data_IF_213010045957
#
_entry.id   IF_213010045957
#
_cell.length_a   1.000
_cell.length_b   1.000
_cell.length_c   1.000
_cell.angle_alpha   90.00
_cell.angle_beta   90.00
_cell.angle_gamma   90.00
#
_symmetry.space_group_name_H-M   'P 1'
#
loop_
_entity.id
_entity.type
_entity.pdbx_description
1 polymer ?
#
# COMPACT_ATOMS: atom_id res chain seq x y z
N UNK A 1 78.10 -33.98 -21.91
CA UNK A 1 77.91 -33.42 -23.44
C UNK A 1 76.67 -32.65 -22.89
N UNK A 2 75.68 -31.28 -23.33
CA UNK A 2 74.25 -30.36 -22.58
C UNK A 2 74.00 -30.43 -21.51
N UNK A 3 74.14 -29.67 -20.84
CA UNK A 3 73.26 -28.12 -21.01
C UNK A 3 72.43 -28.25 -20.35
N UNK A 4 72.28 -27.81 -19.21
CA UNK A 4 71.16 -26.51 -18.33
C UNK A 4 69.40 -26.90 -19.31
N UNK A 5 68.82 -26.46 -18.26
CA UNK A 5 67.58 -25.68 -18.23
C UNK A 5 66.59 -25.15 -16.94
N UNK A 6 66.88 -24.13 -16.80
CA UNK A 6 65.48 -23.84 -15.10
C UNK A 6 64.79 -23.08 -16.03
N UNK A 7 63.42 -23.43 -15.69
CA UNK A 7 62.09 -22.95 -16.32
C UNK A 7 61.57 -23.20 -15.06
N UNK A 8 61.27 -21.49 -14.32
CA UNK A 8 60.47 -20.76 -13.35
C UNK A 8 59.07 -20.82 -13.93
N UNK A 9 57.96 -21.47 -12.98
CA UNK A 9 56.42 -21.62 -13.36
C UNK A 9 55.94 -20.74 -12.76
N UNK A 10 55.94 -19.46 -13.50
CA UNK A 10 54.71 -18.68 -12.76
C UNK A 10 53.50 -18.96 -13.02
N UNK A 11 53.07 -19.25 -11.30
CA UNK A 11 51.59 -19.66 -10.94
C UNK A 11 50.59 -18.34 -10.79
N UNK A 12 49.89 -17.83 -11.94
CA UNK A 12 48.79 -16.92 -11.67
C UNK A 12 48.01 -17.39 -10.69
N UNK A 13 48.02 -16.38 -9.66
CA UNK A 13 46.70 -16.93 -8.54
C UNK A 13 45.59 -15.95 -9.37
N UNK A 14 44.52 -17.18 -9.79
CA UNK A 14 43.32 -16.04 -10.33
C UNK A 14 42.42 -16.12 -8.85
N UNK A 15 42.74 -14.54 -8.53
CA UNK A 15 41.62 -13.74 -7.45
C UNK A 15 40.44 -13.82 -8.42
N UNK A 16 39.36 -14.42 -8.21
CA UNK A 16 38.05 -14.49 -8.39
C UNK A 16 37.75 -13.51 -7.89
N UNK A 17 37.32 -12.23 -8.09
CA UNK A 17 36.73 -11.29 -7.29
C UNK A 17 35.03 -11.29 -7.52
N UNK A 18 34.57 -11.88 -6.37
CA UNK A 18 33.08 -12.43 -6.38
C UNK A 18 32.71 -10.57 -5.83
N UNK A 19 32.79 -9.86 -6.57
CA UNK A 19 31.62 -8.34 -6.66
C UNK A 19 30.31 -9.44 -6.38
N UNK A 20 30.36 -9.31 -5.00
CA UNK A 20 28.94 -9.32 -3.94
C UNK A 20 28.47 -7.81 -4.70
N UNK A 21 27.88 -7.82 -5.99
CA UNK A 21 26.36 -7.10 -5.72
C UNK A 21 25.52 -6.66 -4.57
N UNK A 22 26.15 -5.84 -3.70
CA UNK A 22 25.51 -5.27 -2.74
C UNK A 22 24.11 -4.89 -3.06
N UNK A 23 22.91 -5.54 -3.58
CA UNK A 23 21.59 -4.91 -4.48
C UNK A 23 21.11 -3.89 -3.60
N UNK A 24 21.42 -2.34 -3.73
CA UNK A 24 21.25 -1.20 -3.95
C UNK A 24 20.14 -1.38 -3.22
N UNK A 25 19.50 -1.17 -1.54
CA UNK A 25 18.39 -1.39 -1.09
C UNK A 25 17.56 -0.21 -2.35
N UNK A 26 17.31 0.53 -2.61
CA UNK A 26 16.70 1.53 -3.53
C UNK A 26 16.30 0.99 -4.34
N UNK A 27 16.55 0.23 -4.84
CA UNK A 27 16.24 -1.37 -5.92
C UNK A 27 15.00 -2.18 -5.54
N UNK A 28 14.62 -2.29 -4.32
CA UNK A 28 13.67 -3.29 -3.87
C UNK A 28 12.43 -2.43 -3.07
N UNK A 29 11.13 -3.17 -3.48
CA UNK A 29 10.09 -2.45 -2.73
C UNK A 29 9.80 -3.15 -1.37
N UNK A 30 9.75 -2.46 -0.28
CA UNK A 30 8.92 -3.08 1.15
C UNK A 30 7.75 -3.42 0.93
N UNK A 31 7.81 -4.93 1.01
CA UNK A 31 6.01 -5.29 1.18
C UNK A 31 5.57 -5.22 2.47
N UNK A 32 4.36 -4.18 2.61
CA UNK A 32 3.10 -4.33 4.06
C UNK A 32 2.60 -5.33 4.32
N UNK A 33 2.40 -5.66 5.67
CA UNK A 33 1.59 -6.60 5.80
C UNK A 33 1.07 -6.63 7.40
N UNK A 34 0.24 -7.56 7.80
CA UNK A 34 -0.26 -7.14 8.95
C UNK A 34 0.53 -7.20 10.05
N UNK A 35 0.59 -6.59 11.35
CA UNK A 35 1.10 -6.78 12.58
C UNK A 35 0.50 -6.82 13.32
N UNK A 36 0.83 -6.72 14.91
CA UNK A 36 0.69 -6.37 15.97
C UNK A 36 0.16 -4.80 15.92
N UNK A 37 -1.08 -4.30 16.35
CA UNK A 37 -0.79 -2.83 16.70
C UNK A 37 0.18 -2.15 18.05
N UNK A 38 0.51 -1.45 17.76
CA UNK A 38 1.40 -0.94 18.53
C UNK A 38 0.68 0.11 19.09
N UNK A 39 0.66 0.48 20.41
CA UNK A 39 -0.36 1.27 20.82
C UNK A 39 0.57 3.23 20.96
N UNK A 40 1.75 2.82 20.60
CA UNK A 40 2.36 3.93 20.14
C UNK A 40 2.24 4.63 18.49
N UNK A 41 2.13 3.65 18.44
CA UNK A 41 1.62 3.84 16.61
C UNK A 41 0.11 4.67 16.37
N UNK A 42 -0.77 3.79 17.20
CA UNK A 42 -2.12 4.07 17.41
C UNK A 42 -2.15 5.27 17.47
N UNK A 43 -1.33 6.01 18.95
CA UNK A 43 -1.64 7.12 19.51
C UNK A 43 -1.20 8.08 18.56
N UNK A 44 -0.61 7.87 17.71
CA UNK A 44 0.08 9.44 16.99
C UNK A 44 -1.80 9.06 15.92
N UNK A 45 -2.20 8.74 15.21
CA UNK A 45 -3.35 8.47 14.80
C UNK A 45 -4.23 9.08 15.07
N UNK A 46 -4.58 8.36 16.25
CA UNK A 46 -5.80 8.89 17.52
C UNK A 46 -5.90 10.41 17.80
N UNK A 47 -4.55 10.64 18.03
CA UNK A 47 -4.21 12.01 18.81
C UNK A 47 -4.34 12.87 17.47
N UNK A 48 -3.70 12.73 16.61
CA UNK A 48 -4.32 13.67 15.27
C UNK A 48 -5.60 13.92 14.85
N UNK A 49 -6.61 12.70 15.20
CA UNK A 49 -8.08 13.02 14.65
C UNK A 49 -9.03 13.67 15.92
N UNK A 50 -8.18 13.26 17.32
CA UNK A 50 -9.20 14.00 17.88
C UNK A 50 -8.82 15.53 18.20
N UNK A 51 -7.57 16.10 17.55
CA UNK A 51 -7.80 17.26 17.16
C UNK A 51 -8.23 17.79 15.79
N UNK A 52 -9.07 16.87 15.62
CA UNK A 52 -9.98 17.25 14.53
C UNK A 52 -11.32 17.46 15.23
N UNK A 53 -12.06 18.34 14.73
CA UNK A 53 -13.39 18.59 15.36
C UNK A 53 -14.40 17.96 13.96
N UNK A 54 -14.09 16.79 13.76
CA UNK A 54 -14.39 15.62 13.09
C UNK A 54 -15.48 15.05 13.32
N UNK A 55 -16.45 14.73 12.10
CA UNK A 55 -17.74 14.26 12.46
C UNK A 55 -17.64 12.90 11.28
N UNK A 56 -16.94 12.11 11.73
CA UNK A 56 -16.60 10.58 11.22
C UNK A 56 -16.85 9.53 12.12
N UNK A 57 -16.72 8.35 11.24
CA UNK A 57 -17.03 7.20 12.16
C UNK A 57 -16.20 6.13 11.36
N UNK A 58 -15.72 4.91 11.78
CA UNK A 58 -15.04 3.96 11.64
C UNK A 58 -15.57 2.63 12.26
N UNK A 59 -14.95 1.68 11.09
CA UNK A 59 -14.97 -0.06 11.65
C UNK A 59 -13.91 -0.14 11.00
N UNK A 60 -13.13 -1.56 11.65
CA UNK A 60 -12.46 -2.40 11.42
C UNK A 60 -12.96 -3.54 10.30
N UNK A 61 -12.13 -3.75 9.17
CA UNK A 61 -12.31 -4.75 7.69
C UNK A 61 -11.29 -5.08 7.83
N UNK A 62 -11.51 -6.55 7.87
CA UNK A 62 -10.52 -7.39 7.66
C UNK A 62 -8.83 -6.97 8.05
N UNK A 63 -8.85 -6.28 9.38
CA UNK A 63 -7.52 -5.75 10.21
C UNK A 63 -7.05 -4.44 9.91
N UNK A 64 -7.90 -3.78 8.99
CA UNK A 64 -8.02 -2.17 8.22
C UNK A 64 -8.90 -1.43 8.98
N UNK A 65 -8.53 -0.25 9.64
CA UNK A 65 -9.45 0.49 10.19
C UNK A 65 -9.90 1.53 9.14
N UNK A 66 -11.34 1.59 8.91
CA UNK A 66 -11.43 2.26 7.84
C UNK A 66 -12.73 3.31 8.32
N UNK A 67 -12.31 4.31 8.01
CA UNK A 67 -12.53 5.80 8.16
C UNK A 67 -14.07 6.50 7.22
N UNK A 68 -15.45 6.67 7.91
CA UNK A 68 -16.13 6.92 7.16
C UNK A 68 -17.16 8.21 7.31
N UNK A 69 -17.53 8.91 6.29
CA UNK A 69 -17.72 10.48 6.62
C UNK A 69 -19.35 9.81 7.50
N UNK A 70 -20.09 10.80 8.63
CA UNK A 70 -20.76 10.27 9.55
C UNK A 70 -22.39 10.40 8.47
N UNK A 71 -22.15 11.37 7.33
CA UNK A 71 -23.63 11.53 6.60
C UNK A 71 -23.42 10.74 5.53
N UNK A 72 -24.20 9.75 4.89
CA UNK A 72 -24.05 9.46 3.10
C UNK A 72 -23.79 10.66 2.12
N UNK A 73 -22.36 10.10 2.01
CA UNK A 73 -21.84 11.26 0.89
C UNK A 73 -20.97 10.65 0.40
N UNK A 74 -20.20 10.93 -0.82
CA UNK A 74 -18.82 10.34 -1.16
C UNK A 74 -17.35 11.71 -0.60
N UNK A 75 -16.61 10.75 -0.73
CA UNK A 75 -15.23 11.59 -0.12
C UNK A 75 -14.50 12.44 -1.34
N UNK A 76 -13.94 13.28 -0.75
CA UNK A 76 -13.50 14.33 -1.62
C UNK A 76 -11.54 14.78 -0.57
N UNK A 77 -10.84 14.10 -1.27
CA UNK A 77 -9.37 14.33 -0.43
C UNK A 77 -8.81 15.40 -0.71
N UNK A 78 -9.52 16.36 -1.59
CA UNK A 78 -8.73 17.88 -2.15
C UNK A 78 -9.68 18.57 -1.12
N UNK A 79 -10.90 18.40 -0.91
CA UNK A 79 -11.20 19.58 0.02
C UNK A 79 -11.46 18.91 1.43
N UNK A 80 -12.94 18.61 1.91
CA UNK A 80 -13.56 18.30 3.16
C UNK A 80 -12.73 17.01 3.86
N UNK A 81 -12.58 16.30 3.18
CA UNK A 81 -11.56 15.31 3.69
C UNK A 81 -9.93 15.36 3.95
N UNK A 82 -9.61 16.22 3.41
CA UNK A 82 -8.53 16.57 3.34
C UNK A 82 -7.64 16.54 4.53
N UNK A 83 -8.41 16.95 5.80
CA UNK A 83 -7.60 16.96 6.83
C UNK A 83 -7.88 15.85 8.05
N UNK A 84 -8.68 14.63 7.31
CA UNK A 84 -8.71 13.73 7.56
C UNK A 84 -7.43 12.49 6.99
N UNK A 85 -7.57 13.08 5.57
CA UNK A 85 -6.83 11.99 4.81
C UNK A 85 -5.45 12.62 5.25
N UNK A 86 -5.02 13.93 6.08
CA UNK A 86 -3.46 13.86 6.53
C UNK A 86 -3.24 13.01 7.57
N UNK A 87 -4.04 12.74 8.37
CA UNK A 87 -4.11 11.92 9.21
C UNK A 87 -3.94 10.84 9.24
N UNK A 88 -4.95 10.02 8.32
CA UNK A 88 -4.83 8.74 7.52
C UNK A 88 -3.19 8.47 7.16
N UNK A 89 -2.67 9.54 6.34
CA UNK A 89 -1.39 9.50 5.80
C UNK A 89 -0.23 9.46 6.62
N UNK A 90 -0.19 10.38 7.64
CA UNK A 90 0.77 10.68 8.28
C UNK A 90 1.24 9.05 9.16
N UNK A 91 0.39 8.64 9.30
CA UNK A 91 0.13 7.28 10.40
C UNK A 91 0.00 5.56 9.12
N UNK A 92 0.30 5.97 8.05
CA UNK A 92 -0.30 4.72 6.65
C UNK A 92 0.85 3.92 6.51
N UNK A 93 2.17 4.02 7.50
CA UNK A 93 3.21 3.04 7.17
C UNK A 93 3.43 2.06 8.89
N UNK A 94 2.36 2.55 10.13
CA UNK A 94 2.47 1.40 11.23
C UNK A 94 1.36 0.97 11.40
N UNK A 95 -0.13 2.06 11.07
CA UNK A 95 -1.66 1.27 11.22
C UNK A 95 -2.14 0.77 10.29
N UNK A 96 -3.07 -0.21 9.73
CA UNK A 96 -3.46 -0.26 8.57
C UNK A 96 -4.93 0.46 8.55
N UNK A 97 -5.01 1.62 7.59
CA UNK A 97 -5.76 2.87 7.62
C UNK A 97 -6.22 2.97 6.31
N UNK A 98 -8.14 2.94 6.06
CA UNK A 98 -8.39 3.15 4.65
C UNK A 98 -9.17 4.45 5.14
N UNK A 99 -9.51 5.30 4.34
CA UNK A 99 -11.18 6.05 4.10
C UNK A 99 -12.10 5.26 3.23
N UNK A 100 -13.35 5.51 3.30
CA UNK A 100 -14.24 5.50 2.23
C UNK A 100 -15.74 6.14 2.37
N UNK A 101 -16.22 6.21 1.27
CA UNK A 101 -17.53 6.67 0.97
C UNK A 101 -18.73 6.09 1.73
N UNK A 102 -19.73 7.04 2.14
CA UNK A 102 -20.57 6.26 2.70
C UNK A 102 -22.02 6.80 1.92
N UNK A 103 -21.94 6.63 0.82
CA UNK A 103 -22.96 7.02 -0.86
C UNK A 103 -23.79 6.39 -0.63
N UNK A 104 -23.63 4.58 -0.09
CA UNK A 104 -24.66 3.74 -0.44
C UNK A 104 -24.94 2.80 0.89
N UNK A 105 -26.17 2.26 1.34
CA UNK A 105 -25.52 1.59 2.53
C UNK A 105 -25.11 -0.32 2.23
N UNK A 106 -24.16 0.08 3.37
CA UNK A 106 -23.29 -1.38 3.58
C UNK A 106 -23.33 -1.53 4.88
N UNK A 107 -23.56 -2.85 4.95
CA UNK A 107 -23.90 -3.54 6.52
C UNK A 107 -22.54 -2.84 7.62
N UNK A 108 -21.44 -3.36 6.91
CA UNK A 108 -19.99 -2.82 7.72
C UNK A 108 -20.29 -1.35 8.13
N UNK A 109 -20.70 -0.13 7.53
CA UNK A 109 -20.39 0.91 7.71
C UNK A 109 -21.43 1.03 8.98
N UNK A 110 -22.91 0.41 8.77
CA UNK A 110 -24.10 0.74 9.74
C UNK A 110 -23.00 -0.03 11.51
N UNK A 111 -22.69 -0.81 11.77
CA UNK A 111 -22.05 -1.06 12.81
C UNK A 111 -20.48 -0.17 13.20
N UNK A 112 -20.44 1.05 12.57
CA UNK A 112 -19.24 2.00 12.88
C UNK A 112 -19.18 2.51 14.04
N UNK A 113 -18.24 2.98 14.79
CA UNK A 113 -18.02 3.96 15.54
C UNK A 113 -17.56 4.96 15.87
N UNK A 114 -18.40 6.28 16.49
CA UNK A 114 -17.62 7.43 16.43
C UNK A 114 -16.30 7.23 16.20
N UNK A 115 -15.25 8.08 15.76
CA UNK A 115 -13.96 8.01 15.59
C UNK A 115 -12.92 8.36 16.77
N UNK A 116 -13.42 9.74 16.85
CA UNK A 116 -12.79 10.00 18.13
C UNK A 116 -13.21 9.18 19.34
N UNK A 117 -14.10 8.48 19.53
CA UNK A 117 -14.29 7.16 20.71
C UNK A 117 -13.36 6.15 20.70
N UNK A 118 -12.99 6.10 19.46
CA UNK A 118 -12.14 4.99 19.59
C UNK A 118 -10.61 4.80 20.42
N UNK A 119 -10.58 3.89 21.55
CA UNK A 119 -9.19 4.25 22.15
C UNK A 119 -8.68 2.55 21.68
N UNK A 120 -7.44 2.76 22.27
CA UNK A 120 -6.27 1.47 21.73
C UNK A 120 -6.91 0.15 22.35
N UNK A 121 -7.23 0.24 23.23
CA UNK A 121 -8.07 -1.46 23.72
C UNK A 121 -9.16 -1.09 22.49
N UNK A 122 -10.13 -0.62 22.39
CA UNK A 122 -11.24 -0.99 21.70
C UNK A 122 -10.90 -1.06 19.76
N UNK A 123 -9.73 -0.69 19.39
CA UNK A 123 -9.16 -0.81 18.23
C UNK A 123 -8.46 -1.95 18.17
N UNK A 124 -7.90 -2.72 18.94
CA UNK A 124 -7.49 -3.94 19.31
C UNK A 124 -8.45 -5.16 19.09
N UNK A 125 -9.42 -4.70 20.25
CA UNK A 125 -10.40 -5.51 20.52
C UNK A 125 -11.44 -5.70 19.01
N UNK A 126 -11.38 -4.69 18.20
CA UNK A 126 -12.46 -4.51 16.90
C UNK A 126 -11.45 -5.39 15.62
N UNK A 127 -10.20 -5.85 16.26
CA UNK A 127 -9.33 -6.83 15.44
C UNK A 127 -8.67 -5.60 14.46
N UNK A 128 -8.01 -4.09 14.84
CA UNK A 128 -7.29 -3.49 13.74
C UNK A 128 -5.42 -4.09 13.92
N UNK A 129 -5.14 -4.15 12.93
CA UNK A 129 -3.97 -4.23 12.80
C UNK A 129 -2.81 -3.35 12.48
N UNK A 130 -1.72 -3.29 13.15
CA UNK A 130 -0.78 -2.86 12.71
C UNK A 130 0.13 -3.02 11.66
N UNK A 131 1.27 -2.17 10.74
CA UNK A 131 1.53 -2.95 9.45
C UNK A 131 3.09 -3.19 9.78
N UNK A 132 3.62 -3.98 9.11
CA UNK A 132 4.93 -3.95 9.26
C UNK A 132 5.05 -4.62 7.45
N UNK A 133 6.91 -4.26 7.63
CA UNK A 133 7.53 -4.91 6.63
C UNK A 133 7.41 -6.01 6.87
N UNK A 134 6.70 -7.08 5.60
CA UNK A 134 6.81 -9.33 5.58
C UNK A 134 7.74 -9.35 4.31
N UNK A 135 8.20 -8.87 3.43
CA UNK A 135 8.98 -9.28 2.10
C UNK A 135 9.82 -7.89 1.68
N UNK A 136 10.43 -8.19 0.95
CA UNK A 136 10.56 -7.33 -0.24
C UNK A 136 10.78 -7.71 -1.90
N UNK A 137 9.84 -7.15 -2.60
CA UNK A 137 10.20 -7.38 -3.88
C UNK A 137 11.07 -6.53 -4.65
N UNK A 138 11.61 -7.00 -5.76
CA UNK A 138 11.84 -6.27 -6.95
C UNK A 138 11.23 -4.85 -7.11
N UNK A 139 11.77 -3.73 -7.19
CA UNK A 139 11.23 -3.09 -7.42
C UNK A 139 10.96 -2.44 -9.25
N UNK A 140 10.58 -2.86 -10.19
CA UNK A 140 10.28 -3.20 -11.20
C UNK A 140 10.74 -2.31 -12.07
N UNK A 141 11.20 -0.73 -11.40
CA UNK A 141 11.69 0.37 -12.37
C UNK A 141 13.14 0.10 -12.15
N UNK A 142 13.77 -1.02 -11.57
CA UNK A 142 15.30 -1.36 -11.47
C UNK A 142 16.27 -2.14 -12.41
N UNK A 143 15.71 -2.79 -13.40
CA UNK A 143 15.92 -3.78 -14.88
C UNK A 143 16.13 -2.72 -16.16
N UNK A 144 17.23 -3.13 -16.32
CA UNK A 144 18.61 -2.53 -17.55
C UNK A 144 17.35 -3.25 -18.99
N UNK A 145 16.52 -3.25 -18.90
CA UNK A 145 15.23 -3.61 -20.09
C UNK A 145 14.20 -2.44 -20.00
N UNK A 146 14.85 -1.66 -21.19
CA UNK A 146 13.56 -0.78 -22.15
C UNK A 146 12.05 -0.76 -21.49
N UNK A 147 12.23 -0.37 -20.15
CA UNK A 147 10.91 0.52 -19.66
C UNK A 147 10.98 1.75 -18.99
N UNK A 148 10.46 2.72 -19.45
CA UNK A 148 10.86 4.10 -19.49
C UNK A 148 10.51 4.85 -17.99
N UNK A 149 11.36 5.01 -17.11
CA UNK A 149 11.24 5.81 -16.06
C UNK A 149 9.82 6.62 -15.83
N UNK A 150 9.19 5.93 -15.97
CA UNK A 150 7.80 7.08 -16.02
C UNK A 150 7.19 7.04 -14.62
N UNK A 151 7.46 8.65 -13.64
CA UNK A 151 6.88 8.44 -12.85
C UNK A 151 5.00 8.55 -12.54
N UNK A 152 4.70 8.59 -13.48
CA UNK A 152 3.35 7.76 -14.22
C UNK A 152 2.75 6.59 -13.90
N UNK A 153 3.18 5.75 -13.07
CA UNK A 153 2.87 4.30 -12.81
C UNK A 153 2.98 3.63 -11.57
N UNK A 154 1.86 2.85 -11.21
CA UNK A 154 1.95 1.90 -9.71
C UNK A 154 1.86 0.42 -10.39
N UNK A 155 2.33 -0.51 -9.70
CA UNK A 155 1.25 -1.88 -9.73
C UNK A 155 0.56 -2.57 -8.76
N UNK A 156 -0.30 -3.45 -9.52
CA UNK A 156 -1.36 -3.78 -8.58
C UNK A 156 -1.26 -5.37 -8.97
N UNK A 157 -1.89 -6.22 -7.77
CA UNK A 157 -2.05 -7.61 -8.09
C UNK A 157 -3.79 -7.81 -7.80
N UNK A 158 -4.08 -8.13 -8.82
CA UNK A 158 -4.97 -8.55 -8.62
C UNK A 158 -5.77 -9.55 -8.74
N UNK A 159 -7.03 -10.36 -7.59
CA UNK A 159 -6.84 -11.68 -7.35
C UNK A 159 -8.33 -12.05 -7.05
N UNK A 160 -9.15 -13.24 -7.67
CA UNK A 160 -10.49 -14.11 -7.50
C UNK A 160 -10.42 -14.59 -6.20
N UNK A 161 -9.17 -14.51 -5.59
CA UNK A 161 -9.39 -14.92 -4.44
C UNK A 161 -8.85 -14.10 -3.43
N UNK A 162 -9.42 -14.36 -1.91
CA UNK A 162 -9.01 -13.39 -0.58
C UNK A 162 -7.90 -13.45 -0.34
N UNK A 163 -6.58 -13.50 -1.15
CA UNK A 163 -5.05 -13.32 -0.69
C UNK A 163 -4.60 -12.30 -1.56
N UNK A 164 -4.68 -11.51 -2.46
CA UNK A 164 -4.06 -10.80 -3.33
C UNK A 164 -2.67 -10.98 -4.60
N UNK A 165 -2.75 -13.01 -4.51
CA UNK A 165 -1.77 -13.27 -4.78
C UNK A 165 -2.41 -13.23 -6.23
N UNK A 166 -2.85 -12.32 -6.64
CA UNK A 166 -3.21 -12.53 -8.34
C UNK A 166 -2.27 -12.14 -9.30
N UNK A 167 -2.53 -11.98 -10.50
CA UNK A 167 -1.81 -11.27 -11.63
C UNK A 167 -1.41 -9.98 -11.54
N UNK A 168 -0.43 -9.83 -11.70
CA UNK A 168 0.45 -8.59 -11.36
C UNK A 168 0.50 -7.66 -13.10
N UNK A 169 0.42 -6.79 -12.35
CA UNK A 169 0.04 -5.59 -13.46
C UNK A 169 0.26 -3.91 -13.08
N UNK A 170 0.78 -3.27 -14.31
CA UNK A 170 1.19 -1.79 -14.48
C UNK A 170 0.34 -1.43 -15.13
N UNK A 171 0.01 -0.10 -13.97
CA UNK A 171 -1.20 0.73 -14.35
C UNK A 171 -0.52 2.34 -14.42
N UNK A 172 -0.87 2.86 -15.30
CA UNK A 172 -0.61 4.40 -15.19
C UNK A 172 -1.79 5.06 -14.18
N UNK A 173 -0.84 5.53 -13.25
CA UNK A 173 -1.60 7.24 -12.23
C UNK A 173 -2.47 8.42 -13.25
N UNK A 174 -3.70 8.42 -12.44
CA UNK A 174 -4.53 9.38 -13.22
C UNK A 174 -5.42 8.99 -14.28
N UNK A 175 -5.36 7.06 -14.21
CA UNK A 175 -6.55 6.79 -15.03
C UNK A 175 -7.19 5.57 -14.49
N UNK A 176 -8.55 5.23 -14.63
CA UNK A 176 -9.12 4.55 -14.31
C UNK A 176 -9.10 3.09 -15.08
N UNK A 177 -8.98 2.09 -14.66
CA UNK A 177 -9.36 0.89 -15.01
C UNK A 177 -10.30 0.15 -14.24
N UNK A 178 -10.76 -0.77 -15.10
CA UNK A 178 -12.12 -1.28 -14.33
C UNK A 178 -12.40 -2.88 -15.59
N UNK A 179 -13.21 -3.68 -15.20
CA UNK A 179 -13.46 -5.16 -15.59
C UNK A 179 -14.73 -5.37 -15.82
N UNK A 180 -14.91 -6.50 -16.29
CA UNK A 180 -16.72 -6.78 -16.35
C UNK A 180 -17.09 -7.56 -15.37
N UNK A 181 -15.71 -8.35 -14.74
CA UNK A 181 -15.70 -9.17 -13.29
C UNK A 181 -15.43 -8.57 -12.04
N UNK A 182 -15.67 -8.92 -10.89
CA UNK A 182 -14.88 -8.62 -9.71
C UNK A 182 -14.24 -8.99 -9.11
N UNK A 183 -12.75 -8.97 -8.63
CA UNK A 183 -12.30 -9.60 -8.27
C UNK A 183 -12.03 -9.34 -6.38
N UNK A 184 -11.75 -10.48 -5.84
CA UNK A 184 -12.39 -10.50 -4.38
C UNK A 184 -11.57 -9.69 -3.57
N UNK A 185 -9.81 -9.75 -4.13
CA UNK A 185 -8.79 -8.99 -3.37
C UNK A 185 -7.90 -8.28 -4.15
N UNK A 186 -6.85 -7.15 -3.57
CA UNK A 186 -6.41 -6.52 -4.39
C UNK A 186 -5.23 -5.99 -3.73
N UNK A 187 -3.76 -5.61 -4.52
CA UNK A 187 -2.99 -5.11 -3.52
C UNK A 187 -1.97 -4.06 -4.49
N UNK A 188 -1.78 -2.96 -4.25
CA UNK A 188 -0.94 -2.10 -4.89
C UNK A 188 0.74 -1.95 -4.29
N UNK A 189 1.41 -1.50 -5.00
CA UNK A 189 2.93 -1.03 -4.94
C UNK A 189 2.99 0.00 -5.71
N UNK A 190 3.84 1.09 -4.78
CA UNK A 190 4.18 2.88 -5.06
C UNK A 190 5.87 2.59 -5.33
N UNK A 191 6.09 2.40 -6.96
CA UNK A 191 7.52 2.78 -7.25
C UNK A 191 8.11 4.12 -7.01
N UNK A 192 7.61 5.15 -6.67
CA UNK A 192 7.75 6.40 -6.52
C UNK A 192 8.31 6.23 -4.88
N UNK A 193 9.77 7.06 -5.65
CA UNK A 193 10.88 7.43 -4.33
C UNK A 193 10.59 8.43 -2.95
N UNK A 194 9.45 9.22 -3.49
CA UNK A 194 9.30 10.67 -2.43
C UNK A 194 8.11 10.88 -2.24
N UNK A 195 6.70 10.54 -3.36
CA UNK A 195 5.56 10.52 -3.29
C UNK A 195 5.06 9.71 -2.78
N UNK A 196 3.72 9.60 -2.04
CA UNK A 196 2.93 8.64 -1.35
C UNK A 196 1.73 8.88 -2.95
N UNK A 197 1.22 7.42 -2.74
CA UNK A 197 0.34 6.69 -3.83
C UNK A 197 -1.36 6.33 -3.20
N UNK A 198 -1.97 7.89 -3.59
CA UNK A 198 -3.36 7.68 -3.36
C UNK A 198 -4.19 6.51 -4.00
N UNK A 199 -4.21 4.84 -3.21
CA UNK A 199 -4.84 4.21 -4.33
C UNK A 199 -6.15 3.50 -3.54
N UNK A 200 -6.75 3.67 -4.98
CA UNK A 200 -8.87 3.93 -4.56
C UNK A 200 -9.15 2.67 -5.79
N UNK A 201 -9.82 1.81 -4.90
CA UNK A 201 -10.82 0.77 -5.13
C UNK A 201 -12.09 0.91 -5.29
N UNK A 202 -13.31 0.65 -6.31
CA UNK A 202 -14.41 0.72 -6.03
C UNK A 202 -15.19 -0.58 -5.94
N UNK A 203 -16.06 -1.00 -5.26
CA UNK A 203 -17.06 -2.38 -5.78
C UNK A 203 -18.06 -1.84 -6.76
N UNK A 204 -17.65 -1.12 -7.46
CA UNK A 204 -18.46 -0.60 -8.70
C UNK A 204 -17.79 -0.23 -10.40
N UNK A 205 -18.24 -0.57 -11.58
CA UNK A 205 -17.18 -0.25 -12.49
C UNK A 205 -16.73 1.19 -12.95
N UNK A 206 -16.04 1.32 -13.52
CA UNK A 206 -15.43 2.94 -13.95
C UNK A 206 -15.07 3.69 -13.22
N UNK A 207 -14.66 3.61 -12.25
CA UNK A 207 -14.46 4.72 -10.88
C UNK A 207 -15.30 5.14 -10.84
N UNK A 208 -16.47 4.87 -10.55
CA UNK A 208 -17.92 5.69 -10.73
C UNK A 208 -18.40 5.24 -9.58
N UNK A 209 -19.08 6.18 -8.70
CA UNK A 209 -19.88 6.08 -7.55
C UNK A 209 -19.73 5.22 -6.79
N UNK A 210 -19.81 5.29 -5.37
CA UNK A 210 -20.26 5.02 -3.94
C UNK A 210 -19.12 3.67 -3.42
N UNK A 211 -18.86 3.61 -1.90
CA UNK A 211 -18.54 2.98 -1.31
C UNK A 211 -16.86 2.92 -2.10
N UNK A 212 -16.59 3.88 -2.43
CA UNK A 212 -14.74 4.02 -2.67
C UNK A 212 -14.22 3.86 -2.08
N UNK A 213 -12.58 2.88 -1.34
CA UNK A 213 -11.93 3.00 -0.24
C UNK A 213 -10.81 3.39 -0.76
N UNK A 214 -9.85 4.43 -0.09
CA UNK A 214 -8.92 4.83 -0.65
C UNK A 214 -8.03 4.58 0.43
N UNK A 215 -6.57 4.35 -0.59
CA UNK A 215 -5.47 3.80 1.06
C UNK A 215 -4.40 4.97 0.33
N UNK A 216 -3.56 5.17 1.40
CA UNK A 216 -2.23 5.51 1.40
C UNK A 216 -1.14 4.73 1.28
N UNK A 217 -0.16 4.60 0.04
CA UNK A 217 0.95 3.97 -0.29
C UNK A 217 1.95 4.39 -0.10
N UNK A 218 2.94 4.45 1.09
CA UNK A 218 4.12 5.15 1.25
C UNK A 218 5.36 5.24 -0.20
N UNK A 219 6.18 6.01 -0.16
CA UNK A 219 6.78 6.02 -0.98
C UNK A 219 7.56 4.44 -1.13
N UNK A 220 8.24 3.57 -2.15
CA UNK A 220 8.71 2.43 -2.19
C UNK A 220 8.31 1.32 -1.85
N UNK A 221 7.15 1.51 -1.11
CA UNK A 221 6.16 0.22 -0.59
C UNK A 221 5.13 -0.55 -1.30
N UNK A 222 4.89 -1.89 -0.88
CA UNK A 222 3.52 -2.11 -1.38
C UNK A 222 2.76 -2.54 -0.29
N UNK A 223 0.94 -1.67 -0.41
CA UNK A 223 0.32 -1.96 0.72
C UNK A 223 0.22 -3.74 0.96
N UNK A 224 -0.46 -3.65 2.49
CA UNK A 224 -1.27 -4.82 2.76
C UNK A 224 -2.80 -5.14 1.90
N UNK A 225 -2.34 -6.53 1.59
CA UNK A 225 -3.99 -7.09 0.78
C UNK A 225 -5.36 -6.59 1.21
N UNK A 226 -6.32 -5.62 0.21
CA UNK A 226 -7.39 -5.81 0.82
C UNK A 226 -8.48 -6.91 0.22
N UNK A 227 -8.90 -7.17 0.71
CA UNK A 227 -9.69 -8.14 0.55
C UNK A 227 -10.93 -7.61 0.30
N UNK A 228 -12.00 -6.95 -0.54
CA UNK A 228 -12.44 -6.44 -0.81
C UNK A 228 -12.71 -6.51 -2.36
N UNK A 229 -14.35 -6.81 -2.53
CA UNK A 229 -15.01 -6.65 -4.11
C UNK A 229 -14.76 -5.71 -4.59
N UNK A 230 -13.65 -5.44 -5.96
CA UNK A 230 -13.16 -4.79 -6.48
C UNK A 230 -13.31 -4.96 -8.29
N UNK A 231 -14.11 -4.41 -8.82
CA UNK A 231 -14.20 -3.69 -10.70
C UNK A 231 -13.85 -2.53 -10.99
N UNK A 232 -13.09 -1.97 -10.06
CA UNK A 232 -12.38 -0.87 -10.78
C UNK A 232 -11.16 -0.22 -9.17
N UNK A 233 -10.08 0.55 -10.70
CA UNK A 233 -9.26 0.82 -9.68
C UNK A 233 -8.37 2.06 -10.22
N UNK A 234 -8.06 3.09 -9.20
CA UNK A 234 -7.43 4.19 -9.84
C UNK A 234 -6.11 4.37 -9.04
N UNK A 235 -5.29 5.09 -9.38
CA UNK A 235 -3.89 5.66 -8.24
C UNK A 235 -3.53 6.88 -9.19
N UNK A 236 -3.06 7.79 -7.76
CA UNK A 236 -2.47 9.22 -8.12
C UNK A 236 -1.63 9.67 -7.06
N UNK A 237 -0.63 9.79 -7.53
CA UNK A 237 0.38 10.45 -6.33
C UNK A 237 0.02 11.49 -6.02
N UNK A 238 0.06 11.30 -4.59
CA UNK A 238 0.54 12.94 -3.77
C UNK A 238 1.92 13.52 -4.44
#
# INVERSE_FOLDING_TARGET
>A
MRFITFLTGVGVALAASITTGLSDSSDMLSVMGQGALEEQHFSVFSNCVQALSSSYRAYVDEGVLVVIPFTKRTIDLDTVDAEMWKCIDSSADTVSLAIESSEFDDPAQEESAHISGIRYADAVQMGLRGQKVIDRVPNSSASNGIQKRDPGYYYAYLSDERTCHGDFNHYYSRRCYTWASAYASTSAGNVDKKKCLKYTIWPHHNCEKGNQRTISIRPQTQCTCQVKPTYSIYGVYC
#
